data_IF_649958098281
#
_entry.id   IF_649958098281
#
_cell.length_a   1.000
_cell.length_b   1.000
_cell.length_c   1.000
_cell.angle_alpha   90.00
_cell.angle_beta   90.00
_cell.angle_gamma   90.00
#
_symmetry.space_group_name_H-M   'P 1'
#
loop_
_entity.id
_entity.type
_entity.pdbx_description
1 polymer ?
2 non-polymer ?
#
# COMPACT_ATOMS: atom_id res chain seq x y z
N UNK A 2 -9.79 -9.54 3.65
CA UNK A 2 -10.05 -8.76 2.45
C UNK A 2 -8.81 -8.00 2.02
N UNK A 3 -8.71 -7.73 0.72
CA UNK A 3 -7.56 -7.01 0.17
C UNK A 3 -8.02 -5.91 -0.79
N UNK A 4 -7.36 -4.76 -0.72
CA UNK A 4 -7.69 -3.63 -1.58
C UNK A 4 -6.61 -3.38 -2.61
N UNK A 5 -6.88 -2.48 -3.55
CA UNK A 5 -5.92 -2.15 -4.59
C UNK A 5 -4.61 -1.68 -4.00
N UNK A 6 -4.65 -0.56 -3.28
CA UNK A 6 -3.45 -0.02 -2.65
C UNK A 6 -3.78 0.68 -1.34
N UNK A 7 -3.00 0.38 -0.30
CA UNK A 7 -3.19 0.99 1.01
C UNK A 7 -1.96 1.82 1.36
N UNK A 8 -2.17 3.11 1.60
CA UNK A 8 -1.07 4.01 1.92
C UNK A 8 -0.65 3.87 3.38
N UNK A 9 0.64 4.05 3.63
CA UNK A 9 1.20 3.96 4.97
C UNK A 9 2.28 5.02 5.16
N UNK A 10 2.16 5.79 6.24
CA UNK A 10 3.14 6.83 6.52
C UNK A 10 3.22 7.87 5.41
N UNK A 11 2.20 7.92 4.56
CA UNK A 11 2.15 8.87 3.47
C UNK A 11 3.39 8.74 2.58
N UNK A 12 3.71 7.51 2.21
CA UNK A 12 4.87 7.26 1.37
C UNK A 12 4.94 5.84 0.85
N UNK A 13 4.55 4.88 1.68
CA UNK A 13 4.58 3.48 1.29
C UNK A 13 3.17 2.94 1.03
N UNK A 14 3.08 1.90 0.22
CA UNK A 14 1.79 1.31 -0.10
C UNK A 14 1.77 -0.17 0.28
N UNK A 15 0.57 -0.72 0.38
CA UNK A 15 0.42 -2.12 0.73
C UNK A 15 -0.68 -2.80 -0.06
N UNK A 16 -0.53 -4.10 -0.29
CA UNK A 16 -1.51 -4.86 -1.04
C UNK A 16 -2.67 -5.31 -0.15
N UNK A 17 -2.50 -5.12 1.16
CA UNK A 17 -3.51 -5.52 2.14
C UNK A 17 -3.51 -7.03 2.34
N UNK A 18 -2.54 -7.71 1.72
CA UNK A 18 -2.42 -9.16 1.84
C UNK A 18 -1.07 -9.54 2.46
N UNK A 19 -0.20 -8.55 2.65
CA UNK A 19 1.11 -8.82 3.24
C UNK A 19 2.25 -8.25 2.43
N UNK A 20 1.94 -7.40 1.45
CA UNK A 20 2.97 -6.79 0.62
C UNK A 20 3.13 -5.31 0.92
N UNK A 21 4.36 -4.82 0.81
CA UNK A 21 4.66 -3.42 1.06
C UNK A 21 5.70 -2.91 0.05
N UNK A 22 5.50 -1.69 -0.43
CA UNK A 22 6.41 -1.11 -1.41
C UNK A 22 6.26 0.41 -1.48
N UNK A 23 7.36 1.09 -1.80
CA UNK A 23 7.35 2.54 -1.91
C UNK A 23 6.42 2.99 -3.02
N UNK A 24 5.53 3.93 -2.72
CA UNK A 24 4.57 4.41 -3.71
C UNK A 24 4.38 5.93 -3.62
N UNK A 25 3.77 6.49 -4.67
CA UNK A 25 3.49 7.92 -4.71
C UNK A 25 2.00 8.16 -4.49
N UNK A 26 1.19 7.13 -4.73
CA UNK A 26 -0.25 7.25 -4.55
C UNK A 26 -1.03 6.60 -5.68
N UNK A 27 -1.47 5.35 -5.46
CA UNK A 27 -2.24 4.63 -6.48
C UNK A 27 -3.46 5.44 -6.92
#
# INVERSE_FOLDING_TARGET
XTCVSCVNFGNGFCGDNCGNSWACSGC
#
